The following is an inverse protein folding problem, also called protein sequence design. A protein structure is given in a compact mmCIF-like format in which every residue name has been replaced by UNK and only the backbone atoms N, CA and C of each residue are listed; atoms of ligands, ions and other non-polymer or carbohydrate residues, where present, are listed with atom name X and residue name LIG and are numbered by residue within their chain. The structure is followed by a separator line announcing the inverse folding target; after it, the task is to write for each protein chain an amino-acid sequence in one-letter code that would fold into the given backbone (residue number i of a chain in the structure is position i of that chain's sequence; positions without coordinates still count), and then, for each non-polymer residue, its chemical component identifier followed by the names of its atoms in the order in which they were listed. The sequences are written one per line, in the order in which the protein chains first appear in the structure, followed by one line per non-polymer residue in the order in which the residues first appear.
data_IF_633711088348
#
_entry.id   IF_633711088348
#
_cell.length_a   1.000
_cell.length_b   1.000
_cell.length_c   1.000
_cell.angle_alpha   90.00
_cell.angle_beta   90.00
_cell.angle_gamma   90.00
#
_symmetry.space_group_name_H-M   'P 1'
#
loop_
_entity.id
_entity.type
_entity.pdbx_description
1 polymer ?
#
# COMPACT_ATOMS: atom_id res chain seq x y z
N UNK A 1 -1.54 12.33 -17.02
CA UNK A 1 -2.14 10.73 -16.80
C UNK A 1 -2.67 10.27 -15.20
N UNK A 2 -4.05 10.07 -15.21
CA UNK A 2 -4.67 10.37 -13.89
C UNK A 2 -3.97 8.78 -13.10
N UNK A 3 -3.44 9.21 -11.90
CA UNK A 3 -2.57 8.10 -11.01
C UNK A 3 -3.89 8.22 -9.95
N UNK A 4 -3.60 6.72 -8.88
CA UNK A 4 -3.95 6.58 -8.03
C UNK A 4 -3.36 7.30 -6.51
N UNK A 5 -2.09 8.16 -6.96
CA UNK A 5 -1.24 8.38 -5.55
C UNK A 5 -0.86 10.02 -6.08
N UNK A 6 -0.34 10.60 -5.05
CA UNK A 6 -0.48 12.18 -5.36
C UNK A 6 0.58 12.51 -4.08
N UNK A 7 2.03 13.04 -4.59
CA UNK A 7 3.38 13.75 -4.05
C UNK A 7 2.59 15.31 -3.28
N UNK A 8 2.81 14.73 -2.20
CA UNK A 8 2.75 16.48 -0.85
C UNK A 8 3.94 16.73 -0.80
N UNK A 9 4.22 17.58 -0.49
CA UNK A 9 5.64 18.37 0.51
C UNK A 9 4.69 19.09 1.56
N UNK A 10 5.35 18.78 2.75
CA UNK A 10 5.58 19.47 3.85
C UNK A 10 6.22 20.41 4.51
N UNK A 11 6.14 21.55 4.64
CA UNK A 11 7.30 22.64 4.48
C UNK A 11 6.97 22.85 5.51
N UNK A 12 6.02 22.99 6.93
CA UNK A 12 5.98 23.09 7.99
C UNK A 12 6.67 21.94 9.12
N UNK A 13 7.63 22.30 10.06
CA UNK A 13 7.90 21.58 10.51
C UNK A 13 7.17 20.95 11.68
N UNK A 14 6.03 21.89 11.90
CA UNK A 14 5.20 21.35 13.16
C UNK A 14 4.14 20.50 12.44
N UNK A 15 3.93 20.70 11.21
CA UNK A 15 3.14 19.58 11.06
C UNK A 15 3.51 18.23 10.70
N UNK A 16 5.35 17.97 10.17
CA UNK A 16 5.81 16.95 10.33
C UNK A 16 6.16 16.44 11.61
N UNK A 17 6.26 17.53 12.76
CA UNK A 17 6.29 16.86 14.09
C UNK A 17 4.87 16.11 14.55
N UNK A 18 3.83 16.50 14.24
CA UNK A 18 2.61 15.89 14.27
C UNK A 18 2.24 14.72 13.61
N UNK A 19 2.71 14.58 12.72
CA UNK A 19 2.38 13.31 11.67
C UNK A 19 3.46 12.28 12.03
N UNK A 20 4.87 12.63 12.35
CA UNK A 20 5.60 11.63 12.69
C UNK A 20 5.73 11.21 14.33
N UNK A 21 5.07 11.84 14.98
CA UNK A 21 4.75 11.24 17.00
C UNK A 21 3.31 10.17 16.37
N UNK A 22 3.92 8.71 16.27
CA UNK A 22 3.10 7.65 16.98
C UNK A 22 2.32 8.02 18.19
N UNK A 23 0.90 7.75 18.30
CA UNK A 23 0.15 7.55 19.48
C UNK A 23 0.48 5.97 19.69
N UNK A 24 0.76 5.03 19.13
CA UNK A 24 0.65 4.01 18.90
C UNK A 24 2.25 3.20 19.87
N UNK A 25 2.37 2.07 20.33
CA UNK A 25 3.01 1.59 21.42
C UNK A 25 4.65 1.48 20.01
N UNK A 26 5.67 1.43 20.67
CA UNK A 26 6.57 1.06 20.01
C UNK A 26 7.11 -0.13 18.85
N UNK A 27 6.22 -1.40 19.86
CA UNK A 27 6.18 -2.55 18.69
C UNK A 27 5.00 -2.05 17.97
N UNK A 28 4.15 -1.69 17.66
CA UNK A 28 2.95 -1.35 16.45
C UNK A 28 3.98 -0.13 15.75
N UNK A 29 4.67 0.80 15.83
CA UNK A 29 5.50 1.45 14.84
C UNK A 29 6.60 0.53 14.07
N UNK A 30 7.15 -0.24 14.91
CA UNK A 30 7.73 -1.12 14.67
C UNK A 30 7.49 -2.40 13.69
N UNK A 31 6.51 -2.95 13.59
CA UNK A 31 6.21 -4.07 12.95
C UNK A 31 4.98 -3.33 11.43
N UNK A 32 5.31 -1.89 11.45
CA UNK A 32 4.32 -1.27 10.64
C UNK A 32 5.64 -0.12 9.35
N UNK A 33 7.14 0.13 9.70
CA UNK A 33 8.05 0.12 9.55
C UNK A 33 8.52 -0.38 8.43
N UNK A 34 7.92 0.76 7.44
CA UNK A 34 8.48 0.69 5.78
C UNK A 34 9.88 0.10 5.57
N UNK A 35 10.48 -1.04 5.58
CA UNK A 35 12.36 -1.00 5.26
C UNK A 35 12.47 -0.28 3.78
N UNK A 36 12.32 -1.11 3.19
CA UNK A 36 12.10 -0.79 1.12
C UNK A 36 10.79 -0.96 0.85
N UNK A 37 11.38 -0.75 -0.94
CA UNK A 37 10.05 -0.92 -1.42
C UNK A 37 10.25 -2.48 -2.12
N UNK A 38 9.54 -3.53 -2.27
CA UNK A 38 9.26 -4.85 -2.88
C UNK A 38 9.49 -4.19 -4.24
N UNK A 39 10.61 -5.45 -4.92
CA UNK A 39 10.21 -4.95 -6.75
C UNK A 39 9.12 -5.58 -6.93
N UNK A 40 8.26 -6.73 -5.94
CA UNK A 40 7.22 -7.40 -6.60
C UNK A 40 7.33 -8.86 -5.71
N UNK A 41 6.13 -9.46 -5.25
CA UNK A 41 6.52 -11.09 -4.22
C UNK A 41 7.21 -12.00 -5.88
N UNK A 42 7.36 -12.85 -4.91
CA UNK A 42 8.66 -13.88 -5.33
C UNK A 42 7.49 -15.04 -6.06
N UNK A 43 6.60 -15.07 -5.04
CA UNK A 43 5.55 -16.27 -5.14
C UNK A 43 4.45 -15.59 -4.04
N UNK A 44 3.24 -16.53 -4.06
CA UNK A 44 2.67 -16.06 -2.76
C UNK A 44 2.98 -16.06 -1.31
N UNK A 45 2.85 -14.56 -1.08
CA UNK A 45 3.37 -13.93 0.43
C UNK A 45 2.63 -14.02 1.58
N UNK A 46 3.31 -13.94 3.00
CA UNK A 46 2.37 -13.51 3.79
C UNK A 46 2.48 -12.24 4.07
N UNK A 47 1.59 -11.20 4.62
CA UNK A 47 1.68 -10.05 4.76
C UNK A 47 0.65 -9.31 5.83
N UNK A 48 1.10 -8.44 6.28
CA UNK A 48 0.76 -7.66 7.39
C UNK A 48 0.25 -6.29 6.98
N UNK A 49 -1.09 -5.56 7.36
CA UNK A 49 -1.47 -4.30 7.00
C UNK A 49 -2.23 -3.90 8.11
N UNK A 50 -2.56 -2.84 8.19
CA UNK A 50 -3.45 -2.33 9.29
C UNK A 50 -4.26 -1.01 8.21
N UNK A 51 -5.56 -1.26 8.55
CA UNK A 51 -6.98 -0.99 7.91
C UNK A 51 -7.49 0.16 9.19
N UNK A 52 -8.17 0.83 8.42
CA UNK A 52 -8.95 2.27 9.35
C UNK A 52 -10.28 1.34 9.74
N UNK A 53 -10.92 0.24 9.38
CA UNK A 53 -12.01 -0.52 9.91
C UNK A 53 -11.67 -1.84 10.65
N UNK A 54 -10.57 -2.53 10.43
CA UNK A 54 -10.51 -3.99 11.08
C UNK A 54 -8.76 -3.63 11.90
N UNK A 55 -8.51 -2.64 11.81
CA UNK A 55 -7.10 -2.57 12.63
C UNK A 55 -5.78 -3.30 11.91
N UNK A 56 -4.71 -3.76 12.82
CA UNK A 56 -3.98 -5.00 12.05
C UNK A 56 -4.66 -6.23 11.54
N UNK A 57 -3.92 -6.87 10.36
CA UNK A 57 -4.85 -7.86 9.76
C UNK A 57 -3.37 -8.66 9.02
N UNK A 58 -3.64 -9.74 8.98
CA UNK A 58 -2.97 -10.81 8.22
C UNK A 58 -3.81 -11.01 6.99
N UNK A 59 -3.31 -11.64 6.12
CA UNK A 59 -3.46 -12.43 4.74
C UNK A 59 -2.32 -12.82 3.95
N UNK A 60 -3.04 -13.19 2.27
CA UNK A 60 -2.28 -13.59 1.69
C UNK A 60 -1.82 -12.76 0.12
N UNK A 61 -0.94 -12.20 -0.45
CA UNK A 61 -0.32 -12.08 -1.40
C UNK A 61 -0.48 -12.75 -2.86
N UNK A 62 -1.06 -12.89 -3.51
CA UNK A 62 -1.07 -13.57 -4.62
C UNK A 62 0.42 -13.39 -5.32
N UNK A 63 0.99 -14.20 -5.64
CA UNK A 63 2.52 -14.02 -6.62
C UNK A 63 2.30 -13.86 -7.83
N UNK A 64 1.22 -13.85 -8.43
CA UNK A 64 0.94 -13.98 -10.11
C UNK A 64 0.69 -12.01 -10.00
N UNK A 65 0.88 -11.33 -10.85
CA UNK A 65 0.35 -10.14 -11.25
C UNK A 65 -0.93 -9.82 -12.14
N UNK A 66 -1.70 -8.88 -11.27
CA UNK A 66 -3.26 -8.59 -12.11
C UNK A 66 -2.71 -7.22 -12.61
N UNK A 67 -3.73 -6.99 -13.78
CA UNK A 67 -3.19 -5.78 -14.59
C UNK A 67 -5.32 -4.94 -14.23
N UNK A 68 -5.41 -3.33 -14.18
CA UNK A 68 -6.14 -2.94 -13.75
C UNK A 68 -6.17 -1.77 -14.64
N UNK A 69 -7.25 -0.77 -15.36
CA UNK A 69 -7.66 0.33 -15.91
C UNK A 69 -8.00 1.38 -15.16
N UNK A 70 -7.60 2.48 -14.81
CA UNK A 70 -8.04 3.39 -13.50
C UNK A 70 -8.86 4.22 -14.45
N UNK A 71 -10.14 4.68 -13.63
CA UNK A 71 -11.07 5.82 -14.76
C UNK A 71 -10.31 6.65 -15.36
N UNK A 72 -11.03 6.61 -16.73
CA UNK A 72 -10.15 7.46 -17.86
C UNK A 72 -8.89 7.34 -17.94
N UNK A 73 -8.18 6.45 -17.34
CA UNK A 73 -7.03 5.91 -18.23
C UNK A 73 -6.89 4.96 -18.99
N UNK A 74 -5.62 5.09 -20.68
CA UNK A 74 -5.83 4.19 -21.36
C UNK A 74 -4.60 3.30 -21.14
N UNK A 75 -4.30 3.30 -20.21
CA UNK A 75 -2.90 2.52 -19.82
C UNK A 75 -3.61 1.44 -18.90
N UNK A 76 -3.00 -0.37 -18.89
CA UNK A 76 -2.92 -0.51 -17.89
C UNK A 76 -2.18 -0.82 -16.50
N UNK A 77 -2.11 -0.96 -15.58
CA UNK A 77 -1.48 -0.61 -14.12
C UNK A 77 -1.04 -1.89 -13.64
N UNK A 78 -0.29 -2.31 -13.51
CA UNK A 78 -0.27 -3.15 -12.88
C UNK A 78 -0.56 -3.55 -10.99
N UNK A 79 -1.31 -4.53 -10.62
CA UNK A 79 -1.58 -4.95 -9.59
C UNK A 79 -1.28 -6.01 -8.96
N UNK A 80 -1.79 -6.30 -7.33
CA UNK A 80 -1.28 -7.53 -6.93
C UNK A 80 -2.72 -7.61 -6.60
N UNK A 81 -3.26 -9.28 -6.00
CA UNK A 81 -4.51 -9.37 -5.13
C UNK A 81 -4.11 -9.91 -4.35
N UNK A 82 -4.64 -9.17 -3.09
CA UNK A 82 -4.73 -10.03 -1.49
C UNK A 82 -6.05 -10.34 -0.87
N UNK A 83 -6.05 -11.60 -0.21
CA UNK A 83 -6.81 -11.71 0.39
C UNK A 83 -6.22 -11.76 1.99
N UNK A 84 -7.34 -10.74 2.42
CA UNK A 84 -7.34 -10.75 4.05
C UNK A 84 -8.00 -11.60 4.91
N UNK A 85 -7.44 -11.70 5.76
CA UNK A 85 -8.36 -12.53 7.02
C UNK A 85 -8.99 -11.83 8.07
N UNK A 86 -9.34 -10.42 7.84
CA UNK A 86 -10.25 -10.02 7.93
C UNK A 86 -11.87 -8.67 7.09
N UNK A 87 -12.10 -8.27 7.58
CA UNK A 87 -13.20 -7.45 6.99
C UNK A 87 -12.94 -6.30 6.16
N UNK A 88 -13.06 -6.01 5.53
CA UNK A 88 -13.20 -4.73 4.18
C UNK A 88 -14.27 -3.75 4.44
N UNK A 89 -13.61 -2.65 4.31
CA UNK A 89 -15.16 -1.65 4.34
C UNK A 89 -14.79 -0.38 3.87
N UNK A 90 -15.35 0.58 3.32
CA UNK A 90 -14.96 1.82 2.74
C UNK A 90 -14.06 2.70 3.56
N UNK A 91 -12.97 2.94 3.10
CA UNK A 91 -12.04 3.77 3.80
C UNK A 91 -11.12 3.42 3.85
N UNK A 92 -10.75 1.51 3.97
CA UNK A 92 -9.74 0.90 4.12
C UNK A 92 -8.69 1.32 2.65
N UNK A 93 -9.25 1.67 1.73
CA UNK A 93 -7.91 2.28 0.40
C UNK A 93 -6.87 2.92 1.14
N UNK A 94 -5.95 2.78 0.27
CA UNK A 94 -4.61 3.45 0.79
C UNK A 94 -3.76 2.43 2.02
N UNK A 95 -4.48 2.18 2.86
CA UNK A 95 -3.58 1.11 3.78
C UNK A 95 -2.42 0.22 3.02
N UNK A 96 -1.65 0.31 3.59
CA UNK A 96 -0.20 -0.05 3.18
C UNK A 96 -0.27 -1.57 3.51
N UNK A 97 0.00 -2.72 2.20
CA UNK A 97 0.18 -4.11 2.30
C UNK A 97 1.94 -3.96 2.79
N UNK A 98 2.28 -5.19 3.00
CA UNK A 98 3.89 -5.23 3.81
C UNK A 98 4.33 -6.91 4.15
N UNK A 99 5.13 -7.45 3.21
CA UNK A 99 5.71 -8.37 3.68
C UNK A 99 5.86 -8.93 4.90
N UNK A 100 5.00 -10.12 5.84
CA UNK A 100 4.77 -10.01 7.12
C UNK A 100 6.41 -10.81 7.43
N UNK A 101 7.77 -11.21 7.02
CA UNK A 101 8.52 -11.59 6.88
C UNK A 101 9.75 -10.51 6.62
N UNK A 102 9.64 -9.89 6.02
CA UNK A 102 10.70 -8.98 5.47
C UNK A 102 10.44 -7.50 5.97
N UNK A 103 8.81 -7.32 5.78
CA UNK A 103 8.48 -5.93 6.38
C UNK A 103 8.90 -4.54 4.90
N UNK A 104 9.10 -5.48 3.95
CA UNK A 104 8.70 -4.78 2.67
C UNK A 104 7.88 -4.13 1.89
N UNK A 105 7.75 -3.26 1.59
CA UNK A 105 6.44 -2.78 0.62
C UNK A 105 5.63 -3.21 -0.30
N UNK A 106 4.72 -3.66 -0.44
CA UNK A 106 4.29 -4.27 -1.79
C UNK A 106 3.50 -3.18 -2.96
N UNK A 107 2.46 -2.19 -1.79
CA UNK A 107 1.94 -1.54 -2.10
C UNK A 107 0.72 -0.62 -1.41
N UNK A 108 -0.21 -0.76 -1.80
CA UNK A 108 -1.45 0.11 -1.00
C UNK A 108 -2.64 -0.39 -1.76
N UNK A 109 -3.73 -0.55 -0.94
CA UNK A 109 -5.14 -0.98 -1.19
C UNK A 109 -5.91 0.24 -1.96
N UNK A 110 -6.37 -0.15 -3.30
CA UNK A 110 -7.04 0.47 -4.32
C UNK A 110 -8.42 -0.07 -4.54
N UNK A 111 -8.74 -1.11 -4.46
CA UNK A 111 -10.11 -1.50 -4.52
C UNK A 111 -10.22 -3.08 -3.57
N UNK A 112 -11.39 -3.04 -3.02
CA UNK A 112 -11.57 -3.99 -2.07
C UNK A 112 -13.11 -5.14 -2.11
N UNK A 113 -13.45 -6.15 -2.05
CA UNK A 113 -14.81 -7.36 -1.92
C UNK A 113 -14.69 -6.89 -0.46
N UNK A 114 -15.89 -6.64 0.23
CA UNK A 114 -16.06 -6.30 1.45
C UNK A 114 -16.62 -7.45 1.84
N UNK A 115 -17.31 -8.55 1.37
CA UNK A 115 -17.99 -9.94 1.42
C UNK A 115 -16.74 -11.23 1.34
N UNK A 116 -15.77 -10.68 0.28
CA UNK A 116 -14.45 -11.78 0.42
C UNK A 116 -13.52 -11.50 0.76
N UNK A 117 -13.36 -10.18 1.69
CA UNK A 117 -11.55 -10.00 1.50
C UNK A 117 -10.50 -9.98 0.93
N UNK A 118 -10.86 -9.92 -0.46
CA UNK A 118 -10.35 -9.57 -1.98
C UNK A 118 -10.01 -8.45 -2.08
N UNK A 119 -9.11 -7.85 -2.28
CA UNK A 119 -8.54 -6.44 -2.69
C UNK A 119 -7.45 -6.27 -3.61
N UNK A 120 -7.46 -5.66 -4.42
CA UNK A 120 -6.62 -5.10 -5.38
C UNK A 120 -5.41 -4.25 -4.78
N UNK A 121 -4.21 -4.26 -4.64
CA UNK A 121 -3.00 -3.44 -4.34
C UNK A 121 -2.54 -2.82 -5.53
N UNK A 122 -1.99 -1.93 -5.55
CA UNK A 122 -1.08 -0.76 -6.76
C UNK A 122 0.28 -1.09 -6.24
N UNK A 123 1.25 -1.85 -7.17
CA UNK A 123 2.65 -1.87 -6.47
C UNK A 123 3.35 -0.91 -6.65
N UNK A 124 3.88 -0.99 -5.43
CA UNK A 124 4.55 0.11 -4.50
C UNK A 124 5.77 0.34 -5.79
N UNK A 125 6.65 -0.56 -6.04
CA UNK A 125 7.41 -0.18 -7.38
C UNK A 125 7.17 0.41 -8.62
N UNK A 126 6.13 0.20 -8.77
CA UNK A 126 5.90 1.75 -9.93
C UNK A 126 5.56 3.21 -9.62
N UNK A 127 4.57 2.83 -8.31
CA UNK A 127 4.14 4.18 -7.64
C UNK A 127 5.50 4.89 -7.66
N UNK A 128 6.82 4.32 -7.04
CA UNK A 128 7.80 4.85 -6.66
C UNK A 128 9.18 5.34 -7.52
N UNK A 129 9.44 4.59 -9.10
CA UNK A 129 9.66 4.93 -10.07
C UNK A 129 9.09 5.93 -10.71
N UNK A 130 7.58 5.90 -10.68
CA UNK A 130 6.60 7.22 -11.05
C UNK A 130 7.03 8.95 -10.58
N UNK A 131 6.99 8.42 -9.34
CA UNK A 131 7.64 9.79 -8.54
C UNK A 131 8.93 10.14 -8.38
N UNK A 132 9.98 9.55 -8.52
CA UNK A 132 11.57 9.74 -8.73
C UNK A 132 11.74 10.03 -9.97
N UNK A 133 11.02 9.69 -11.07
CA UNK A 133 10.78 10.38 -12.40
C UNK A 133 10.27 12.04 -11.97
N UNK A 134 9.21 12.24 -11.50
CA UNK A 134 8.57 13.55 -11.29
C UNK A 134 9.81 14.22 -10.63
N UNK A 135 10.20 13.47 -9.49
CA UNK A 135 11.25 14.61 -8.94
C UNK A 135 12.38 15.29 -9.51
N UNK A 136 13.47 14.22 -10.92
CA UNK A 136 14.22 14.30 -11.16
C UNK A 136 13.90 15.40 -12.09
N UNK A 137 12.65 15.55 -13.00
CA UNK A 137 12.03 16.70 -13.30
C UNK A 137 11.72 18.06 -12.81
N UNK A 138 12.11 18.23 -11.64
CA UNK A 138 11.30 19.41 -11.12
C UNK A 138 13.12 20.32 -10.71
#
# INVERSE_FOLDING_TARGET
MAKDWALVEITNDSVLASITTSDGSADDVARTCLKKIAKGPKGDAGILTRTASGGEMTGILSGTPSYTRLPYCTLFQEVYTVRLDGPLANGDCGSAIVDAATGELYGHIVAGCQRTGIAYIMAAHQVFQDLEELLDNE
#
